data_IF_077689304168
#
_entry.id   IF_077689304168
#
_cell.length_a   1.000
_cell.length_b   1.000
_cell.length_c   1.000
_cell.angle_alpha   90.00
_cell.angle_beta   90.00
_cell.angle_gamma   90.00
#
_symmetry.space_group_name_H-M   'P 1'
#
loop_
_entity.id
_entity.type
_entity.pdbx_description
1 polymer ?
#
# COMPACT_ATOMS: atom_id res chain seq x y z
N UNK A 1 -16.16 -8.28 -21.92
CA UNK A 1 -15.58 -7.29 -20.81
C UNK A 1 -15.68 -5.97 -21.23
N UNK A 2 -16.06 -5.25 -20.22
CA UNK A 2 -16.21 -3.89 -20.30
C UNK A 2 -14.79 -3.30 -20.85
N UNK A 3 -14.71 -2.52 -21.91
CA UNK A 3 -13.87 -2.26 -22.27
C UNK A 3 -13.48 -0.62 -22.16
N UNK A 4 -14.28 0.02 -21.09
CA UNK A 4 -14.09 1.55 -20.98
C UNK A 4 -14.55 1.98 -19.60
N UNK A 5 -13.48 1.66 -18.72
CA UNK A 5 -13.32 2.29 -17.23
C UNK A 5 -12.22 2.78 -17.24
N UNK A 6 -12.81 4.48 -17.03
CA UNK A 6 -11.33 4.96 -16.64
C UNK A 6 -11.16 5.41 -15.76
N UNK A 7 -9.84 4.34 -15.40
CA UNK A 7 -9.96 4.40 -13.86
C UNK A 7 -8.86 5.35 -13.09
N UNK A 8 -9.19 6.05 -12.54
CA UNK A 8 -7.94 7.04 -12.24
C UNK A 8 -6.88 6.77 -11.29
N UNK A 9 -5.87 7.83 -11.91
CA UNK A 9 -4.57 7.43 -11.42
C UNK A 9 -4.35 7.99 -9.78
N UNK A 10 -4.18 6.88 -8.56
CA UNK A 10 -3.67 7.33 -7.31
C UNK A 10 -2.14 7.42 -7.14
N UNK A 11 -1.66 8.23 -5.75
CA UNK A 11 -0.25 8.26 -5.87
C UNK A 11 -0.10 7.65 -4.67
N UNK A 12 0.46 6.53 -3.94
CA UNK A 12 0.71 6.31 -2.69
C UNK A 12 2.42 6.32 -2.06
N UNK A 13 2.50 7.44 -1.31
CA UNK A 13 3.57 7.99 -0.73
C UNK A 13 3.89 6.74 0.40
N UNK A 14 4.85 5.77 0.36
CA UNK A 14 4.91 5.02 1.85
C UNK A 14 6.71 5.18 1.99
N UNK A 15 6.72 5.31 3.45
CA UNK A 15 7.76 5.32 3.79
C UNK A 15 8.86 3.93 4.19
N UNK A 16 9.91 4.42 3.72
CA UNK A 16 10.88 3.50 4.16
C UNK A 16 11.90 3.02 4.65
N UNK A 17 12.61 2.23 5.13
CA UNK A 17 13.94 1.99 5.77
C UNK A 17 14.27 0.46 5.94
N UNK A 18 15.57 0.43 5.16
CA UNK A 18 15.94 -0.95 5.59
C UNK A 18 16.96 -0.89 6.62
N UNK A 19 17.08 -1.65 7.87
CA UNK A 19 17.77 -1.73 8.68
C UNK A 19 18.70 -2.62 8.67
N UNK A 20 18.97 -3.25 7.51
CA UNK A 20 20.36 -4.37 6.98
C UNK A 20 21.18 -3.79 6.60
N UNK A 21 20.95 -2.33 5.43
CA UNK A 21 21.80 -1.72 5.35
C UNK A 21 22.09 -0.26 5.91
N UNK A 22 23.89 -0.15 6.03
CA UNK A 22 24.14 0.71 6.86
C UNK A 22 24.23 2.04 7.09
N UNK A 23 23.87 2.22 5.25
CA UNK A 23 23.36 3.62 4.48
C UNK A 23 22.06 4.24 4.22
N UNK A 24 21.35 3.11 4.78
CA UNK A 24 19.69 3.18 4.62
C UNK A 24 19.42 4.69 5.54
N UNK A 25 18.53 5.59 5.19
CA UNK A 25 18.09 6.77 5.69
C UNK A 25 16.77 6.56 5.40
N UNK A 26 15.92 6.99 6.56
CA UNK A 26 14.63 6.77 5.91
C UNK A 26 13.74 7.97 5.32
N UNK A 27 13.13 7.09 4.12
CA UNK A 27 12.83 8.19 3.13
C UNK A 27 11.22 7.85 2.67
N UNK A 28 10.44 8.73 1.92
CA UNK A 28 9.44 8.45 1.54
C UNK A 28 9.50 8.36 -0.08
N UNK A 29 9.08 7.56 -0.84
CA UNK A 29 9.07 6.69 -2.13
C UNK A 29 7.90 6.87 -2.01
N UNK A 30 7.20 7.69 -3.83
CA UNK A 30 5.78 7.46 -4.19
C UNK A 30 5.85 6.57 -5.50
N UNK A 31 4.60 6.09 -5.11
CA UNK A 31 4.09 5.05 -6.04
C UNK A 31 2.86 5.41 -7.04
N UNK A 32 2.72 5.58 -8.36
CA UNK A 32 1.42 5.68 -9.51
C UNK A 32 1.12 4.69 -9.37
N UNK A 33 -0.72 4.53 -9.32
CA UNK A 33 -1.30 3.60 -9.55
C UNK A 33 -2.23 3.53 -10.42
N UNK A 34 -3.13 2.98 -10.87
CA UNK A 34 -4.28 2.67 -11.07
C UNK A 34 -5.30 2.36 -10.40
N UNK A 35 -6.15 3.08 -10.08
CA UNK A 35 -7.13 2.26 -9.47
C UNK A 35 -8.00 1.73 -9.69
N UNK A 36 -8.47 0.51 -9.40
CA UNK A 36 -9.45 -0.31 -9.27
C UNK A 36 -10.83 -0.25 -8.18
N UNK A 37 -12.33 -0.55 -8.92
CA UNK A 37 -13.49 -0.31 -7.67
C UNK A 37 -13.01 -1.99 -6.93
N UNK A 38 -13.31 -0.73 -5.53
CA UNK A 38 -13.13 -1.58 -4.23
C UNK A 38 -12.08 -1.87 -3.95
N UNK A 39 -10.89 -1.25 -4.66
CA UNK A 39 -9.30 -1.24 -4.24
C UNK A 39 -9.68 -0.77 -2.81
N UNK A 40 -8.71 -1.57 -2.12
CA UNK A 40 -8.49 -1.35 -0.49
C UNK A 40 -6.86 -0.96 -0.23
N UNK A 41 -6.39 -0.15 0.51
CA UNK A 41 -4.39 0.16 1.06
C UNK A 41 -4.02 -0.84 0.90
N UNK A 42 -4.61 -2.23 1.96
CA UNK A 42 -3.67 -3.35 1.40
C UNK A 42 -3.96 -3.89 -0.38
N UNK A 43 -4.87 -3.93 -0.85
CA UNK A 43 -4.36 -4.05 -2.41
C UNK A 43 -3.65 -3.09 -3.19
N UNK A 44 -3.62 -2.22 -3.14
CA UNK A 44 -2.50 -1.40 -3.72
C UNK A 44 -1.25 -2.03 -2.87
N UNK A 45 -0.56 -1.93 -1.81
CA UNK A 45 0.71 -2.44 -1.57
C UNK A 45 0.76 -3.48 -1.54
N UNK A 46 0.02 -4.68 -1.95
CA UNK A 46 0.15 -5.66 -2.97
C UNK A 46 0.93 -5.75 -4.42
N UNK A 47 0.15 -4.86 -5.13
CA UNK A 47 0.66 -4.21 -6.36
C UNK A 47 1.70 -3.31 -6.49
N UNK A 48 1.91 -2.87 -5.76
CA UNK A 48 3.31 -1.91 -5.75
C UNK A 48 4.43 -3.53 -5.25
N UNK A 49 4.16 -4.15 -4.52
CA UNK A 49 5.26 -4.78 -4.04
C UNK A 49 5.18 -6.10 -4.97
N UNK A 50 3.94 -6.57 -5.75
CA UNK A 50 4.26 -7.58 -6.63
C UNK A 50 4.68 -6.99 -8.37
N UNK A 51 4.21 -5.73 -8.46
CA UNK A 51 4.62 -5.43 -10.03
C UNK A 51 5.80 -4.34 -10.18
N UNK A 52 6.20 -3.65 -8.59
CA UNK A 52 7.01 -2.51 -8.97
C UNK A 52 8.16 -2.40 -8.18
N UNK A 53 7.92 -2.77 -6.70
CA UNK A 53 9.01 -3.01 -5.85
C UNK A 53 8.73 -3.95 -4.50
N UNK A 54 9.51 -4.90 -5.15
CA UNK A 54 9.33 -6.14 -4.03
C UNK A 54 10.18 -6.14 -2.85
N UNK A 55 10.82 -5.29 -2.59
CA UNK A 55 11.59 -5.28 -1.39
C UNK A 55 10.31 -4.01 -0.56
N UNK A 56 9.48 -3.50 -0.97
CA UNK A 56 8.46 -2.83 -0.01
C UNK A 56 7.83 -4.62 0.81
N UNK A 57 7.89 -4.06 2.42
CA UNK A 57 7.84 -4.38 3.42
C UNK A 57 6.46 -3.97 3.85
N UNK A 58 5.64 -4.74 4.60
CA UNK A 58 4.34 -4.51 5.35
C UNK A 58 3.52 -5.29 5.96
N UNK A 59 3.19 -5.53 7.04
CA UNK A 59 2.47 -6.72 7.92
C UNK A 59 0.80 -7.03 7.55
N UNK A 60 0.71 -8.26 7.12
CA UNK A 60 -0.59 -8.46 6.64
C UNK A 60 -0.83 -10.11 6.88
N UNK A 61 -2.37 -10.69 7.32
CA UNK A 61 -2.72 -11.77 7.93
C UNK A 61 -4.76 -11.74 7.17
N UNK A 62 -5.58 -12.02 8.25
CA UNK A 62 -6.70 -11.61 7.84
C UNK A 62 -7.29 -11.30 6.61
N UNK A 63 -6.68 -10.08 6.37
CA UNK A 63 -7.40 -9.03 5.40
C UNK A 63 -9.11 -8.90 5.53
N UNK A 64 -9.65 -9.19 6.67
CA UNK A 64 -10.82 -8.91 7.09
C UNK A 64 -11.42 -7.89 7.71
N UNK A 65 -10.02 -7.11 8.96
CA UNK A 65 -10.10 -6.07 9.63
C UNK A 65 -10.36 -6.98 11.17
N UNK A 66 -9.71 -8.03 10.91
CA UNK A 66 -10.50 -9.02 12.80
C UNK A 66 -8.75 -8.71 13.23
N UNK A 67 -7.50 -9.47 12.78
CA UNK A 67 -6.19 -9.82 13.39
C UNK A 67 -5.41 -8.36 13.92
N UNK A 68 -6.18 -7.10 13.35
CA UNK A 68 -5.14 -6.11 13.72
C UNK A 68 -3.41 -6.10 12.62
N UNK A 69 -3.66 -7.05 12.24
CA UNK A 69 -1.48 -7.03 11.57
C UNK A 69 -1.40 -6.39 10.40
N UNK A 70 -2.29 -5.77 9.62
CA UNK A 70 -2.14 -4.61 8.95
C UNK A 70 -2.29 -2.71 9.26
N UNK A 71 -2.14 -2.93 10.80
CA UNK A 71 -2.43 -1.52 11.57
C UNK A 71 -1.30 -0.75 10.91
N UNK A 72 -1.51 0.49 10.56
CA UNK A 72 -0.63 1.81 9.80
C UNK A 72 -1.20 3.18 9.88
N UNK A 73 -0.26 4.10 10.01
CA UNK A 73 -0.51 5.46 9.24
C UNK A 73 -1.16 5.75 8.19
N UNK A 74 -2.16 5.94 7.96
CA UNK A 74 -2.70 6.31 6.85
C UNK A 74 -2.80 7.51 6.85
N UNK A 75 -2.38 9.26 6.08
CA UNK A 75 -2.80 10.32 6.08
C UNK A 75 -3.12 10.57 7.16
N UNK A 76 -2.16 10.46 8.11
CA UNK A 76 -2.32 11.21 9.40
C UNK A 76 -2.59 10.25 10.97
N UNK A 77 -3.47 9.46 10.15
CA UNK A 77 -4.71 8.49 11.13
C UNK A 77 -4.12 7.14 11.04
N UNK A 78 -4.02 6.24 12.74
CA UNK A 78 -4.26 5.01 12.61
C UNK A 78 -5.29 4.54 11.83
N UNK A 79 -4.88 3.28 11.08
CA UNK A 79 -5.93 2.71 10.21
C UNK A 79 -5.75 1.20 9.54
N UNK A 80 -6.29 0.27 9.42
CA UNK A 80 -6.44 -0.69 8.42
C UNK A 80 -6.06 -1.05 7.23
N UNK A 81 -5.20 -1.11 6.71
CA UNK A 81 -4.92 -1.14 5.25
C UNK A 81 -5.78 -2.28 4.42
N UNK A 82 -6.44 -3.45 5.43
CA UNK A 82 -7.23 -3.65 4.64
C UNK A 82 -9.01 -3.21 4.55
N UNK A 83 -9.28 -2.04 5.73
CA UNK A 83 -10.28 -1.67 5.68
C UNK A 83 -10.36 -0.18 5.08
N UNK A 84 -9.39 0.28 4.66
CA UNK A 84 -8.89 1.51 4.25
C UNK A 84 -9.38 1.84 2.57
N UNK A 85 -9.94 2.16 2.21
CA UNK A 85 -10.41 2.53 0.54
C UNK A 85 -9.63 3.13 -0.04
N UNK A 86 -9.34 3.17 -1.12
CA UNK A 86 -8.01 4.27 -1.75
C UNK A 86 -8.86 5.66 -2.25
#
# INVERSE_FOLDING_TARGET
>A
MPENETYREIEITVFRYNPQDRDSKPAFQTFTLTETPGMTLYIALIQIWSKMDHDLSFDFVCRAGICGSCSMVVNGKPRLACKTRT
#
